data_IF_181300658002
#
_entry.id   IF_181300658002
#
_cell.length_a   1.000
_cell.length_b   1.000
_cell.length_c   1.000
_cell.angle_alpha   90.00
_cell.angle_beta   90.00
_cell.angle_gamma   90.00
#
_symmetry.space_group_name_H-M   'P 1'
#
loop_
_entity.id
_entity.type
_entity.pdbx_description
1 polymer ?
#
# COMPACT_ATOMS: atom_id res chain seq x y z
N UNK A 1 -28.79 -17.05 -12.42
CA UNK A 1 -27.42 -16.91 -11.47
C UNK A 1 -25.78 -16.14 -11.88
N UNK A 2 -25.73 -16.61 -13.44
CA UNK A 2 -24.60 -16.44 -13.92
C UNK A 2 -24.55 -15.32 -14.77
N UNK A 3 -25.71 -14.18 -14.79
CA UNK A 3 -25.57 -12.68 -15.32
C UNK A 3 -25.30 -11.96 -14.65
N UNK A 4 -25.72 -12.02 -13.06
CA UNK A 4 -25.51 -10.88 -12.11
C UNK A 4 -24.25 -11.02 -11.34
N UNK A 5 -23.84 -12.19 -11.80
CA UNK A 5 -21.87 -11.87 -11.33
C UNK A 5 -21.69 -11.79 -12.21
N UNK A 6 -21.64 -12.00 -13.34
CA UNK A 6 -20.87 -11.42 -14.66
C UNK A 6 -21.05 -9.82 -14.38
N UNK A 7 -22.36 -9.66 -14.26
CA UNK A 7 -22.01 -7.70 -14.48
C UNK A 7 -21.91 -7.11 -13.15
N UNK A 8 -21.46 -7.95 -11.86
CA UNK A 8 -20.64 -7.20 -11.06
C UNK A 8 -19.22 -6.77 -11.09
N UNK A 9 -18.81 -8.12 -11.54
CA UNK A 9 -17.33 -8.44 -12.14
C UNK A 9 -16.93 -7.07 -13.16
N UNK A 10 -17.64 -6.63 -14.12
CA UNK A 10 -17.44 -5.77 -15.13
C UNK A 10 -17.84 -4.25 -14.37
N UNK A 11 -18.82 -3.97 -13.43
CA UNK A 11 -19.00 -3.36 -12.97
C UNK A 11 -17.67 -2.69 -11.92
N UNK A 12 -17.06 -3.83 -11.42
CA UNK A 12 -16.17 -3.79 -10.22
C UNK A 12 -14.57 -3.25 -11.25
N UNK A 13 -14.41 -3.59 -12.67
CA UNK A 13 -13.72 -3.72 -13.99
C UNK A 13 -13.29 -2.24 -14.04
N UNK A 14 -14.75 -2.06 -13.94
CA UNK A 14 -14.89 -0.04 -14.82
C UNK A 14 -14.56 0.70 -13.59
N UNK A 15 -15.13 0.28 -12.31
CA UNK A 15 -14.72 0.93 -11.41
C UNK A 15 -12.99 1.09 -10.79
N UNK A 16 -12.41 0.13 -10.89
CA UNK A 16 -10.92 -0.14 -11.28
C UNK A 16 -10.03 0.77 -12.25
N UNK A 17 -10.70 0.68 -13.63
CA UNK A 17 -10.02 1.11 -14.58
C UNK A 17 -10.39 2.86 -14.58
N UNK A 18 -11.50 3.08 -14.16
CA UNK A 18 -12.11 4.75 -14.25
C UNK A 18 -11.25 5.48 -12.86
N UNK A 19 -10.60 4.31 -11.72
CA UNK A 19 -9.87 4.79 -10.70
C UNK A 19 -8.35 5.19 -10.98
N UNK A 20 -8.28 4.72 -11.70
CA UNK A 20 -6.48 4.59 -12.38
C UNK A 20 -6.45 5.31 -13.45
N UNK A 21 -7.75 5.53 -14.68
CA UNK A 21 -7.39 6.69 -15.54
C UNK A 21 -7.66 8.25 -14.97
N UNK A 22 -8.17 7.87 -13.50
CA UNK A 22 -8.48 9.58 -12.80
C UNK A 22 -6.80 9.99 -11.88
N UNK A 23 -5.93 8.62 -11.49
CA UNK A 23 -4.40 9.20 -11.19
C UNK A 23 -3.45 9.35 -12.03
N UNK A 24 -2.97 10.57 -12.16
CA UNK A 24 -1.71 11.12 -12.80
C UNK A 24 -0.63 10.59 -12.32
N UNK A 25 -0.73 9.29 -12.47
CA UNK A 25 1.17 8.54 -12.53
C UNK A 25 2.14 9.03 -13.17
N UNK A 26 2.28 10.57 -13.30
CA UNK A 26 3.19 11.04 -14.10
C UNK A 26 3.51 12.04 -12.82
N UNK A 27 2.95 12.39 -12.02
CA UNK A 27 3.17 13.26 -10.95
C UNK A 27 4.81 12.31 -10.20
N UNK A 28 5.81 13.40 -9.90
CA UNK A 28 6.87 12.97 -9.35
C UNK A 28 6.90 12.59 -7.78
N UNK A 29 5.97 13.21 -7.35
CA UNK A 29 5.61 12.80 -5.93
C UNK A 29 4.91 10.70 -5.64
N UNK A 30 4.22 11.30 -6.29
CA UNK A 30 3.67 9.51 -6.66
C UNK A 30 4.31 8.63 -6.89
N UNK A 31 5.35 9.00 -7.95
CA UNK A 31 6.57 8.24 -8.76
C UNK A 31 7.53 7.57 -7.27
N UNK A 32 8.11 8.98 -6.69
CA UNK A 32 8.56 8.54 -5.48
C UNK A 32 7.90 7.60 -4.77
N UNK A 33 7.19 7.90 -4.24
CA UNK A 33 5.96 6.78 -3.65
C UNK A 33 6.08 5.51 -3.94
N UNK A 34 6.11 5.04 -5.56
CA UNK A 34 5.67 3.94 -5.72
C UNK A 34 7.37 3.38 -5.93
N UNK A 35 8.60 4.29 -6.08
CA UNK A 35 9.94 4.03 -6.01
C UNK A 35 10.36 3.59 -4.10
N UNK A 36 9.93 4.62 -3.32
CA UNK A 36 9.57 3.84 -1.97
C UNK A 36 8.91 2.69 -1.71
N UNK A 37 8.16 2.09 -2.12
CA UNK A 37 7.46 0.76 -1.94
C UNK A 37 8.54 -0.32 -2.75
N UNK A 38 9.29 -0.10 -3.88
CA UNK A 38 9.99 -0.85 -4.67
C UNK A 38 11.09 -1.54 -3.60
N UNK A 39 11.25 -0.46 -3.21
CA UNK A 39 12.77 -0.05 -2.38
C UNK A 39 12.59 -1.31 -1.33
N UNK A 40 11.30 -0.58 -0.45
CA UNK A 40 10.70 -1.38 0.54
C UNK A 40 11.01 -3.01 0.69
N UNK A 41 10.25 -3.42 -1.13
CA UNK A 41 10.06 -4.80 -0.71
C UNK A 41 11.39 -5.80 -1.33
N UNK A 42 12.59 -4.79 -1.99
CA UNK A 42 13.49 -5.17 -2.30
C UNK A 42 14.27 -5.59 -0.86
N UNK A 43 14.35 -4.43 -0.15
CA UNK A 43 14.63 -4.18 1.70
C UNK A 43 13.89 -5.80 2.62
N UNK A 44 12.84 -5.90 1.95
CA UNK A 44 11.94 -7.33 2.62
C UNK A 44 12.83 -8.12 2.72
N UNK A 45 12.93 -8.09 1.16
CA UNK A 45 13.25 -9.75 0.71
C UNK A 45 14.80 -10.01 0.49
N UNK A 46 15.67 -8.95 0.62
CA UNK A 46 17.24 -8.86 1.19
C UNK A 46 17.10 -9.32 2.77
N UNK A 47 16.70 -9.22 3.84
CA UNK A 47 16.47 -8.89 5.08
C UNK A 47 15.57 -10.59 5.44
N UNK A 48 15.25 -10.99 4.63
CA UNK A 48 14.18 -12.25 5.01
C UNK A 48 14.31 -13.29 6.14
N UNK A 49 15.85 -13.22 6.13
CA UNK A 49 16.53 -14.30 7.59
C UNK A 49 16.45 -13.19 8.50
N UNK A 50 16.65 -12.41 8.83
CA UNK A 50 17.09 -11.32 9.71
C UNK A 50 15.83 -10.95 10.42
N UNK A 51 15.40 -11.45 11.31
CA UNK A 51 14.74 -11.03 12.60
C UNK A 51 14.25 -10.14 12.99
N UNK A 52 15.19 -9.11 13.53
CA UNK A 52 15.30 -8.26 13.65
C UNK A 52 14.61 -7.43 12.72
N UNK A 53 15.69 -7.03 11.95
CA UNK A 53 15.56 -6.13 10.78
C UNK A 53 13.48 -6.57 10.38
N UNK A 54 12.95 -7.90 10.15
CA UNK A 54 11.82 -8.11 9.59
C UNK A 54 10.80 -7.97 10.81
N UNK A 55 10.79 -7.93 12.16
CA UNK A 55 10.47 -7.10 13.07
C UNK A 55 10.00 -5.71 13.24
N UNK A 56 11.24 -4.85 13.14
CA UNK A 56 11.57 -3.33 12.61
C UNK A 56 10.70 -2.90 11.77
N UNK A 57 10.80 -3.46 10.55
CA UNK A 57 10.25 -3.02 9.01
C UNK A 57 8.80 -3.49 9.27
N UNK A 58 7.66 -4.76 10.22
CA UNK A 58 7.06 -4.92 10.40
C UNK A 58 6.11 -3.77 10.92
N UNK A 59 6.56 -3.53 12.24
CA UNK A 59 6.06 -2.13 13.06
C UNK A 59 5.94 -0.65 12.16
N UNK A 60 6.95 -0.27 11.69
CA UNK A 60 6.85 0.54 11.06
C UNK A 60 5.96 0.53 9.80
N UNK A 61 5.50 -0.48 9.46
CA UNK A 61 4.86 -0.65 8.09
C UNK A 61 3.59 -0.57 8.74
N UNK A 62 3.05 -1.21 9.92
CA UNK A 62 2.14 -1.37 10.60
C UNK A 62 1.45 -0.16 11.23
N UNK A 63 2.82 0.71 11.59
CA UNK A 63 2.56 1.97 12.46
C UNK A 63 1.85 3.55 10.90
N UNK A 64 2.39 2.91 9.69
CA UNK A 64 1.84 3.87 8.41
C UNK A 64 0.95 3.51 8.75
N UNK A 65 0.18 2.52 8.21
CA UNK A 65 -0.95 1.91 7.53
C UNK A 65 -1.81 2.29 8.63
N UNK A 66 -1.57 2.28 10.18
CA UNK A 66 -2.51 2.73 10.93
C UNK A 66 -2.98 4.63 11.35
N UNK A 67 -1.64 4.83 10.88
CA UNK A 67 -1.82 6.65 10.56
C UNK A 67 -2.54 6.88 8.99
N UNK A 68 -2.68 6.10 8.12
CA UNK A 68 -2.96 6.16 6.66
C UNK A 68 -4.21 7.28 6.85
N UNK A 69 -5.38 7.36 7.38
CA UNK A 69 -6.47 8.03 7.39
C UNK A 69 -5.84 9.85 7.62
N UNK A 70 -5.06 9.64 9.09
CA UNK A 70 -4.21 11.09 9.40
C UNK A 70 -3.29 11.42 8.59
N UNK A 71 -2.79 10.84 7.28
CA UNK A 71 -1.88 11.42 6.47
C UNK A 71 -2.92 11.72 4.95
N UNK A 72 -3.63 10.68 4.70
CA UNK A 72 -4.71 11.60 4.03
C UNK A 72 -5.30 12.66 3.96
N UNK A 73 -5.92 12.87 5.40
CA UNK A 73 -6.39 13.94 5.87
C UNK A 73 -5.83 15.32 5.85
N UNK A 74 -4.25 15.22 6.13
CA UNK A 74 -2.93 16.07 6.12
C UNK A 74 -3.03 16.93 4.39
N UNK A 75 -2.97 15.54 3.87
CA UNK A 75 -2.45 15.54 2.49
C UNK A 75 -3.94 16.49 1.51
N UNK A 76 -4.94 15.94 1.95
CA UNK A 76 -6.38 16.79 1.54
C UNK A 76 -6.05 18.16 1.98
N UNK A 77 -5.28 18.31 2.58
CA UNK A 77 -5.08 19.78 3.71
C UNK A 77 -4.26 20.65 2.63
N UNK A 78 -3.34 20.20 2.26
CA UNK A 78 -2.36 20.50 1.43
C UNK A 78 -1.96 19.75 -0.08
N UNK A 79 -2.96 19.60 -0.87
CA UNK A 79 -2.29 18.63 -1.67
C UNK A 79 -1.33 19.74 -2.76
N UNK A 80 -2.17 21.11 -2.92
CA UNK A 80 -1.33 21.77 -3.81
C UNK A 80 -0.33 22.47 -3.31
N UNK A 81 0.81 22.31 -2.40
CA UNK A 81 2.07 22.11 -2.53
C UNK A 81 2.90 21.55 -3.27
N UNK A 82 2.33 19.76 -3.37
CA UNK A 82 2.98 19.07 -4.15
C UNK A 82 2.37 18.42 -5.14
N UNK A 83 0.94 18.05 -5.30
CA UNK A 83 0.17 17.58 -6.27
C UNK A 83 -0.93 18.76 -7.52
N UNK A 84 -0.97 18.42 -8.73
CA UNK A 84 -1.63 18.98 -9.83
C UNK A 84 -2.82 18.86 -9.34
N UNK A 85 -3.78 17.99 -8.70
CA UNK A 85 -5.14 17.89 -8.13
C UNK A 85 -5.00 16.72 -7.21
N UNK A 86 -6.08 17.27 -6.50
CA UNK A 86 -6.31 16.56 -5.43
C UNK A 86 -6.36 15.15 -5.48
N UNK A 87 -5.95 14.56 -4.64
CA UNK A 87 -6.44 12.93 -4.73
C UNK A 87 -7.08 12.47 -3.77
N UNK A 88 -7.23 13.06 -2.60
CA UNK A 88 -7.41 12.72 -1.25
C UNK A 88 -9.04 12.60 -1.06
N UNK A 89 -9.60 11.93 -0.32
CA UNK A 89 -10.81 12.12 -0.40
C UNK A 89 -11.53 11.85 1.02
N UNK A 90 -12.52 12.32 1.58
CA UNK A 90 -12.42 11.69 3.28
C UNK A 90 -12.94 10.42 3.58
N UNK A 91 -13.24 9.60 2.44
CA UNK A 91 -13.42 8.18 2.38
C UNK A 91 -11.54 6.99 2.46
N UNK A 92 -10.95 8.18 2.16
CA UNK A 92 -9.32 7.42 1.80
C UNK A 92 -8.99 6.41 0.92
N UNK A 93 -10.34 6.73 0.18
CA UNK A 93 -9.94 5.54 -1.45
C UNK A 93 -8.39 5.29 -1.83
N UNK A 94 -8.04 6.51 -2.29
CA UNK A 94 -6.77 7.19 -2.42
C UNK A 94 -5.52 6.48 -2.06
N UNK A 95 -5.52 6.71 -0.66
CA UNK A 95 -4.79 6.38 0.30
C UNK A 95 -4.51 5.05 0.16
N UNK A 96 -5.90 4.28 0.65
CA UNK A 96 -6.00 2.88 1.08
C UNK A 96 -5.20 2.04 -0.43
N UNK A 97 -5.32 2.44 -1.48
CA UNK A 97 -4.99 1.89 -2.76
C UNK A 97 -3.70 2.12 -2.44
N UNK A 98 -3.06 3.06 -3.02
CA UNK A 98 -1.86 3.51 -3.39
C UNK A 98 -0.54 3.35 -2.06
N UNK A 99 -0.80 3.72 -0.97
CA UNK A 99 -0.10 3.39 0.27
C UNK A 99 -0.95 2.22 1.11
N UNK A 100 -1.62 2.26 1.54
CA UNK A 100 -1.90 1.02 2.32
C UNK A 100 -2.14 -0.78 1.53
N UNK A 101 -2.14 -0.45 0.79
CA UNK A 101 -2.50 -1.59 0.04
C UNK A 101 -0.87 -2.21 -0.27
N UNK A 102 0.02 -1.89 -1.12
CA UNK A 102 1.35 -2.04 -0.70
C UNK A 102 2.12 -2.16 0.45
N UNK A 103 1.74 -1.46 1.28
CA UNK A 103 2.51 -1.81 2.91
C UNK A 103 1.85 -2.64 3.85
N UNK A 104 0.57 -3.48 3.11
CA UNK A 104 -0.71 -4.64 4.16
C UNK A 104 0.26 -5.80 3.18
N UNK A 105 0.79 -5.66 1.68
CA UNK A 105 1.41 -6.93 1.58
C UNK A 105 2.67 -7.23 1.97
N UNK A 106 3.44 -5.77 2.24
CA UNK A 106 5.19 -6.26 2.43
C UNK A 106 4.86 -6.61 4.07
N UNK A 107 3.85 -5.91 5.02
CA UNK A 107 3.54 -6.93 5.99
C UNK A 107 3.08 -8.41 6.27
N UNK A 108 2.18 -8.73 5.46
CA UNK A 108 2.06 -9.92 5.38
C UNK A 108 2.87 -10.84 4.36
N UNK A 109 4.41 -10.37 3.66
CA UNK A 109 5.21 -10.94 3.24
C UNK A 109 6.23 -11.23 4.54
N UNK A 110 6.40 -10.25 5.60
CA UNK A 110 7.11 -9.96 6.73
C UNK A 110 6.85 -10.71 7.45
N UNK A 111 5.46 -11.22 7.97
CA UNK A 111 4.92 -12.30 8.21
C UNK A 111 5.15 -13.65 8.38
N UNK A 112 4.97 -13.73 7.20
CA UNK A 112 5.31 -15.25 6.47
C UNK A 112 7.04 -15.85 6.60
N UNK A 113 7.70 -14.73 6.46
CA UNK A 113 9.57 -14.84 6.78
C UNK A 113 9.27 -15.02 8.47
N UNK A 114 9.02 -13.95 8.82
CA UNK A 114 9.00 -14.00 10.63
C UNK A 114 8.60 -15.24 10.94
N UNK A 115 7.61 -16.18 10.98
CA UNK A 115 7.22 -17.67 11.02
C UNK A 115 8.05 -18.46 10.86
N UNK A 116 8.40 -18.31 9.83
CA UNK A 116 9.48 -19.21 9.04
C UNK A 116 10.92 -19.55 9.67
N UNK A 117 11.27 -18.12 10.63
CA UNK A 117 12.74 -17.97 11.33
C UNK A 117 12.15 -18.87 12.28
N UNK A 118 11.00 -18.17 12.87
CA UNK A 118 10.35 -18.77 14.29
C UNK A 118 10.85 -20.18 14.26
N UNK A 119 10.04 -21.26 13.38
CA UNK A 119 9.66 -22.70 12.97
C UNK A 119 10.85 -22.86 13.22
N UNK A 120 11.91 -22.57 12.26
CA UNK A 120 13.17 -23.19 12.05
C UNK A 120 14.52 -22.95 13.25
N UNK A 121 14.05 -22.08 14.51
CA UNK A 121 14.57 -22.33 15.33
C UNK A 121 13.93 -23.14 17.01
N UNK A 122 12.71 -23.75 16.62
CA UNK A 122 12.18 -24.35 17.50
C UNK A 122 12.41 -25.96 16.86
N UNK A 123 13.09 -26.19 15.85
CA UNK A 123 13.65 -27.44 15.66
C UNK A 123 15.36 -27.71 16.07
#
# INVERSE_FOLDING_TARGET
LGSSSKDGWRAAIDAWVGFYSAVDWREPWLRALLAAHACLFIVVLLTRRDERTQGVLFCACAAIVFMAERINALAAAKWETFATQNYFDPRGRFTSVVLSTPLVVATLVILVNLLLIMTSMMV
#
